data_IF_543834086759
#
_entry.id   IF_543834086759
#
_cell.length_a   1.000
_cell.length_b   1.000
_cell.length_c   1.000
_cell.angle_alpha   90.00
_cell.angle_beta   90.00
_cell.angle_gamma   90.00
#
_symmetry.space_group_name_H-M   'P 1'
#
loop_
_entity.id
_entity.type
_entity.pdbx_description
1 polymer ?
#
# COMPACT_ATOMS: atom_id res chain seq x y z
N UNK A 1 -4.91 38.89 58.21
CA UNK A 1 -5.05 37.92 57.29
C UNK A 1 -5.79 37.36 56.81
N UNK A 2 -6.74 37.19 57.78
CA UNK A 2 -8.75 37.13 56.75
C UNK A 2 -8.96 37.78 56.20
N UNK A 3 -8.99 39.15 55.89
CA UNK A 3 -9.54 40.23 54.82
C UNK A 3 -8.97 39.66 53.18
N UNK A 4 -7.26 39.32 53.32
CA UNK A 4 -7.00 39.61 51.98
C UNK A 4 -7.06 38.26 50.62
N UNK A 5 -7.06 37.39 51.55
CA UNK A 5 -7.84 35.43 51.32
C UNK A 5 -8.90 36.25 50.64
N UNK A 6 -9.98 36.35 51.30
CA UNK A 6 -11.39 36.88 50.66
C UNK A 6 -11.25 37.38 48.60
N UNK A 7 -10.46 38.31 48.72
CA UNK A 7 -10.04 38.96 47.52
C UNK A 7 -9.87 37.93 46.52
N UNK A 8 -8.97 37.32 46.95
CA UNK A 8 -8.26 36.16 45.94
C UNK A 8 -9.04 35.22 45.31
N UNK A 9 -10.19 34.78 46.67
CA UNK A 9 -10.96 33.49 46.22
C UNK A 9 -12.51 33.93 45.14
N UNK A 10 -12.61 34.99 44.56
CA UNK A 10 -13.71 35.68 44.01
C UNK A 10 -12.94 35.43 42.48
N UNK A 11 -11.69 36.39 42.09
CA UNK A 11 -11.18 35.87 40.75
C UNK A 11 -11.06 34.16 40.72
N UNK A 12 -10.40 33.86 41.63
CA UNK A 12 -10.40 31.95 41.53
C UNK A 12 -11.00 31.31 41.12
N UNK A 13 -12.37 31.40 42.06
CA UNK A 13 -13.72 30.78 41.43
C UNK A 13 -14.16 30.77 40.26
N UNK A 14 -14.24 32.12 39.77
CA UNK A 14 -14.94 33.16 38.43
C UNK A 14 -13.91 32.38 37.58
N UNK A 15 -12.85 32.51 37.21
CA UNK A 15 -11.79 31.62 36.30
C UNK A 15 -12.44 30.80 36.15
N UNK A 16 -12.40 29.75 37.06
CA UNK A 16 -12.40 28.02 37.35
C UNK A 16 -13.66 27.79 36.73
N UNK A 17 -14.79 28.41 37.14
CA UNK A 17 -16.23 28.25 36.63
C UNK A 17 -16.34 29.01 35.43
N UNK A 18 -15.64 30.02 34.64
CA UNK A 18 -15.85 30.18 33.33
C UNK A 18 -14.67 28.82 32.56
N UNK A 19 -13.55 27.87 33.01
CA UNK A 19 -12.87 27.29 32.19
C UNK A 19 -14.04 26.04 32.23
N UNK A 20 -14.70 25.90 33.28
CA UNK A 20 -15.34 24.19 33.57
C UNK A 20 -16.31 24.49 32.54
N UNK A 21 -17.13 25.67 32.44
CA UNK A 21 -18.32 25.90 31.55
C UNK A 21 -17.83 25.67 30.18
N UNK A 22 -17.02 26.15 29.65
CA UNK A 22 -16.01 26.38 28.26
C UNK A 22 -15.88 24.75 28.23
N UNK A 23 -14.96 23.96 28.71
CA UNK A 23 -14.88 22.25 28.81
C UNK A 23 -16.05 21.71 28.59
N UNK A 24 -16.85 22.03 29.43
CA UNK A 24 -18.33 20.95 29.15
C UNK A 24 -19.33 21.21 28.16
N UNK A 25 -19.11 22.47 27.71
CA UNK A 25 -20.22 22.61 26.98
C UNK A 25 -19.76 23.74 25.60
N UNK A 26 -18.65 23.98 25.33
CA UNK A 26 -18.50 24.58 24.47
C UNK A 26 -17.89 23.53 23.07
N UNK A 27 -19.32 22.90 22.38
CA UNK A 27 -18.91 22.27 21.69
C UNK A 27 -20.23 22.55 20.04
N UNK A 28 -19.39 22.45 19.25
CA UNK A 28 -20.04 22.98 17.66
C UNK A 28 -20.03 21.99 16.79
N UNK A 29 -21.50 21.11 16.49
CA UNK A 29 -21.05 20.34 15.39
C UNK A 29 -21.46 21.48 13.99
N UNK A 30 -20.81 20.45 12.94
CA UNK A 30 -21.20 21.04 11.63
C UNK A 30 -20.90 19.84 10.95
N UNK A 31 -21.21 20.19 9.07
CA UNK A 31 -21.56 19.01 8.22
C UNK A 31 -21.05 19.75 7.07
N UNK A 32 -19.70 19.22 6.73
CA UNK A 32 -19.08 19.59 5.13
C UNK A 32 -19.67 18.24 3.83
N UNK A 33 -20.45 18.37 3.45
CA UNK A 33 -21.16 17.36 2.74
C UNK A 33 -21.50 16.40 3.60
N UNK A 34 -20.85 14.60 2.92
CA UNK A 34 -20.79 13.53 3.57
C UNK A 34 -20.17 13.31 4.80
N UNK A 35 -19.44 14.74 5.73
CA UNK A 35 -18.50 14.76 6.68
C UNK A 35 -19.49 15.18 8.07
N UNK A 36 -19.86 14.50 8.79
CA UNK A 36 -20.44 15.11 10.25
C UNK A 36 -18.89 15.58 11.07
N UNK A 37 -18.62 16.49 11.50
CA UNK A 37 -17.89 16.61 12.64
C UNK A 37 -18.33 17.66 13.49
N UNK A 38 -17.47 17.84 14.67
CA UNK A 38 -17.58 18.37 15.77
C UNK A 38 -16.37 19.37 16.32
N UNK A 39 -16.45 20.61 16.93
CA UNK A 39 -15.81 21.48 17.14
C UNK A 39 -15.74 21.75 18.52
N UNK A 40 -14.71 21.70 19.28
CA UNK A 40 -15.00 21.98 20.74
C UNK A 40 -13.31 22.50 20.91
N UNK A 41 -13.67 23.33 22.14
CA UNK A 41 -12.18 23.94 23.05
C UNK A 41 -12.05 23.13 24.27
N UNK A 42 -10.80 22.89 24.51
CA UNK A 42 -10.80 22.56 26.50
C UNK A 42 -9.53 23.19 26.57
N UNK A 43 -9.19 23.27 28.00
CA UNK A 43 -8.24 23.86 28.82
C UNK A 43 -6.87 22.95 28.77
N UNK A 44 -5.84 22.98 28.30
CA UNK A 44 -4.42 21.94 27.95
C UNK A 44 -2.98 22.57 28.50
N UNK A 45 -2.65 21.48 28.80
CA UNK A 45 -1.39 22.08 29.33
C UNK A 45 -0.25 22.65 28.53
N UNK A 46 -0.63 22.31 27.04
CA UNK A 46 0.52 23.22 25.96
C UNK A 46 -1.28 23.42 24.98
N UNK A 47 -0.43 23.95 23.49
CA UNK A 47 -1.87 24.67 22.60
C UNK A 47 -1.35 24.06 21.50
N UNK A 48 -2.78 23.68 21.32
CA UNK A 48 -2.94 23.06 19.97
C UNK A 48 -3.60 22.29 19.16
N UNK A 49 -4.03 22.05 18.41
CA UNK A 49 -5.02 21.46 17.35
C UNK A 49 -5.24 20.14 17.16
N UNK A 50 -5.92 19.47 17.47
CA UNK A 50 -6.27 17.87 17.48
C UNK A 50 -7.56 17.11 16.67
N UNK A 51 -6.58 16.65 15.60
CA UNK A 51 -7.96 16.19 14.66
C UNK A 51 -8.32 14.64 15.12
N UNK A 52 -9.51 14.09 15.30
CA UNK A 52 -9.92 13.24 15.96
C UNK A 52 -10.49 12.28 14.76
N UNK A 53 -9.79 11.18 14.43
CA UNK A 53 -10.81 10.44 13.44
C UNK A 53 -10.89 9.14 14.14
N UNK A 54 -12.06 9.06 14.35
CA UNK A 54 -12.47 7.65 15.57
C UNK A 54 -12.86 6.62 14.27
N UNK A 55 -12.68 5.51 14.64
CA UNK A 55 -11.82 4.71 15.48
C UNK A 55 -10.34 4.76 15.13
N UNK A 56 -9.81 5.59 14.34
CA UNK A 56 -8.58 5.35 13.03
C UNK A 56 -7.46 6.22 14.20
N UNK A 57 -7.71 7.06 14.24
CA UNK A 57 -6.56 7.87 14.89
C UNK A 57 -6.63 9.45 15.40
N UNK A 58 -5.59 9.83 15.76
CA UNK A 58 -5.72 11.50 15.89
C UNK A 58 -4.52 12.18 15.26
N UNK A 59 -4.80 13.26 14.88
CA UNK A 59 -3.53 14.01 14.18
C UNK A 59 -3.53 14.98 15.21
N UNK A 60 -2.05 15.20 15.71
CA UNK A 60 -1.86 16.44 16.94
C UNK A 60 -0.89 17.53 15.80
N UNK A 61 -1.21 18.70 16.33
CA UNK A 61 -0.25 19.83 15.55
C UNK A 61 -0.08 21.35 17.04
N UNK A 62 1.06 21.18 17.46
CA UNK A 62 1.36 22.17 18.50
C UNK A 62 1.12 23.73 17.88
N UNK A 63 0.02 24.25 17.74
CA UNK A 63 -0.66 25.31 16.51
C UNK A 63 -0.18 26.49 17.59
N UNK A 64 -0.40 26.71 18.66
CA UNK A 64 -0.51 28.02 19.16
C UNK A 64 0.35 28.33 20.44
N UNK A 65 0.09 28.72 21.16
CA UNK A 65 1.07 28.98 22.57
C UNK A 65 0.49 29.19 24.15
N UNK A 66 -1.02 29.24 23.74
CA UNK A 66 -1.81 29.01 25.17
C UNK A 66 -2.43 28.09 25.48
N UNK A 67 -2.74 27.71 26.79
CA UNK A 67 -2.99 26.48 27.18
C UNK A 67 -4.65 26.19 26.59
N UNK A 68 -4.70 26.26 25.60
CA UNK A 68 -5.87 25.67 25.15
C UNK A 68 -5.58 24.77 23.75
N UNK A 69 -6.66 23.97 23.72
CA UNK A 69 -6.57 23.26 23.18
C UNK A 69 -8.00 23.08 21.92
N UNK A 70 -7.55 22.78 20.56
CA UNK A 70 -8.77 22.70 19.50
C UNK A 70 -8.87 21.59 18.88
N UNK A 71 -10.16 20.60 19.59
CA UNK A 71 -10.42 19.69 19.07
C UNK A 71 -11.32 19.72 17.51
N UNK A 72 -11.08 18.57 16.64
CA UNK A 72 -12.20 18.38 15.58
C UNK A 72 -12.27 16.86 15.58
N UNK A 73 -13.73 16.91 15.97
CA UNK A 73 -13.76 15.17 15.93
C UNK A 73 -14.51 14.83 15.07
N UNK A 74 -14.23 13.78 13.55
CA UNK A 74 -15.02 13.34 12.58
C UNK A 74 -16.17 12.24 13.53
N UNK A 75 -17.21 12.49 13.46
CA UNK A 75 -18.33 11.91 14.19
C UNK A 75 -18.75 10.60 13.54
N UNK A 76 -19.33 11.25 11.87
CA UNK A 76 -19.67 10.42 11.12
C UNK A 76 -19.40 10.76 9.53
N UNK A 77 -19.33 9.30 9.22
CA UNK A 77 -19.01 9.84 7.68
C UNK A 77 -20.29 9.07 6.79
N UNK A 78 -21.33 10.00 5.76
CA UNK A 78 -22.02 9.47 4.91
C UNK A 78 -21.90 8.92 3.78
N UNK A 79 -21.98 7.43 3.51
CA UNK A 79 -21.51 6.72 2.71
C UNK A 79 -22.07 6.62 1.49
N UNK A 80 -23.62 7.03 1.41
CA UNK A 80 -24.21 7.61 0.07
C UNK A 80 -23.80 8.94 -0.59
N UNK A 81 -23.87 10.02 0.62
CA UNK A 81 -23.31 11.51 -0.32
C UNK A 81 -21.73 10.75 -0.59
N UNK A 82 -20.63 10.09 0.04
CA UNK A 82 -19.37 9.88 -0.50
C UNK A 82 -19.12 9.11 -1.96
N UNK A 83 -20.31 8.18 -2.19
CA UNK A 83 -20.51 7.84 -3.06
C UNK A 83 -20.50 9.29 -4.72
N UNK A 84 -21.71 9.81 -3.93
CA UNK A 84 -22.63 10.65 -4.98
C UNK A 84 -21.02 11.47 -5.76
N UNK A 85 -20.40 11.89 -4.73
CA UNK A 85 -18.91 12.54 -4.82
C UNK A 85 -18.05 12.02 -5.51
N UNK A 86 -17.21 11.07 -5.43
CA UNK A 86 -16.84 10.16 -6.69
C UNK A 86 -17.91 9.65 -7.74
N UNK A 87 -18.74 9.89 -8.29
CA UNK A 87 -19.29 9.25 -9.41
C UNK A 87 -19.77 10.80 -9.93
N UNK A 88 -19.93 12.20 -9.86
CA UNK A 88 -20.10 13.45 -10.19
C UNK A 88 -18.96 14.35 -10.51
N UNK A 89 -17.92 13.88 -10.06
CA UNK A 89 -16.47 14.20 -10.17
C UNK A 89 -16.35 15.72 -10.47
N UNK A 90 -16.95 15.93 -8.77
CA UNK A 90 -16.97 17.38 -8.38
C UNK A 90 -15.48 17.94 -8.38
N UNK A 91 -15.40 19.38 -8.76
CA UNK A 91 -14.05 19.63 -8.78
C UNK A 91 -13.58 19.47 -7.54
N UNK A 92 -12.40 19.82 -7.18
CA UNK A 92 -11.43 19.27 -5.69
C UNK A 92 -11.69 20.69 -5.22
N UNK A 93 -11.45 21.70 -5.73
CA UNK A 93 -11.02 23.34 -5.80
C UNK A 93 -12.81 23.82 -5.18
N UNK A 94 -13.82 23.00 -5.69
CA UNK A 94 -14.91 23.79 -4.95
C UNK A 94 -15.27 23.33 -3.56
N UNK A 95 -14.62 21.83 -3.50
CA UNK A 95 -15.08 20.85 -2.33
C UNK A 95 -14.16 21.60 -1.11
N UNK A 96 -12.99 22.27 -1.04
CA UNK A 96 -12.03 22.92 -0.56
C UNK A 96 -12.10 24.41 0.26
N UNK A 97 -12.92 24.93 -0.82
CA UNK A 97 -14.00 26.35 -0.21
C UNK A 97 -15.32 26.36 0.24
N UNK A 98 -15.67 25.22 -0.16
CA UNK A 98 -17.09 24.61 1.06
C UNK A 98 -16.50 24.61 2.66
N UNK A 99 -15.38 23.31 2.44
CA UNK A 99 -15.23 22.62 3.78
C UNK A 99 -14.47 24.34 4.74
N UNK A 100 -13.86 25.30 3.87
CA UNK A 100 -13.55 26.10 4.62
C UNK A 100 -14.34 27.28 5.28
N UNK A 101 -15.36 27.33 4.30
CA UNK A 101 -16.19 28.26 4.88
C UNK A 101 -17.04 27.91 5.95
N UNK A 102 -17.49 26.55 5.70
CA UNK A 102 -18.30 26.09 7.24
C UNK A 102 -17.00 25.54 8.53
N UNK A 103 -15.93 25.11 8.56
CA UNK A 103 -14.91 25.63 9.51
C UNK A 103 -15.09 27.26 9.75
N UNK A 104 -15.05 28.30 8.90
CA UNK A 104 -14.75 29.01 9.28
C UNK A 104 -15.92 29.93 10.55
N UNK A 105 -17.45 29.19 9.66
CA UNK A 105 -18.49 29.73 10.23
C UNK A 105 -18.87 28.56 11.95
N UNK A 106 -18.21 27.57 11.95
CA UNK A 106 -18.28 26.70 12.88
C UNK A 106 -16.97 27.63 14.47
N UNK A 107 -16.34 27.76 13.54
CA UNK A 107 -14.97 28.77 14.58
C UNK A 107 -15.53 29.90 15.32
N UNK A 108 -16.65 30.87 14.45
CA UNK A 108 -17.14 32.17 14.85
C UNK A 108 -18.13 31.54 15.56
N UNK A 109 -19.20 30.59 15.64
CA UNK A 109 -20.20 30.42 16.32
C UNK A 109 -19.53 29.46 17.88
N UNK A 110 -18.59 28.94 17.68
CA UNK A 110 -17.63 28.50 18.91
C UNK A 110 -16.97 29.40 19.61
N UNK A 111 -16.28 30.81 19.55
CA UNK A 111 -15.93 31.74 19.79
C UNK A 111 -17.39 32.26 20.50
N UNK A 112 -18.22 32.59 20.25
CA UNK A 112 -19.05 33.47 20.39
C UNK A 112 -19.76 32.67 21.66
N UNK A 113 -19.97 31.11 21.68
CA UNK A 113 -20.49 30.40 22.92
C UNK A 113 -19.58 30.09 23.77
N UNK A 114 -18.41 30.06 23.65
CA UNK A 114 -16.96 29.93 24.60
C UNK A 114 -17.34 31.28 25.10
N UNK A 115 -17.50 32.46 24.55
CA UNK A 115 -17.58 34.11 25.30
C UNK A 115 -19.04 34.13 26.00
N UNK A 116 -19.56 33.42 25.85
CA UNK A 116 -21.03 33.54 26.49
C UNK A 116 -21.35 32.20 27.90
N UNK A 117 -20.31 31.27 27.73
CA UNK A 117 -20.44 30.19 28.40
C UNK A 117 -19.63 30.65 29.49
N UNK A 118 -18.27 31.47 29.23
CA UNK A 118 -17.31 32.04 30.44
C UNK A 118 -17.70 33.27 31.13
N UNK A 119 -19.09 33.69 30.96
CA UNK A 119 -19.74 34.84 31.42
C UNK A 119 -20.68 33.97 32.45
N UNK A 120 -21.27 33.15 32.03
CA UNK A 120 -22.28 31.89 32.80
C UNK A 120 -21.13 31.07 33.95
N UNK A 121 -20.30 30.78 33.61
CA UNK A 121 -19.63 30.10 34.34
C UNK A 121 -18.70 30.82 35.13
N UNK A 122 -18.50 32.21 34.88
CA UNK A 122 -17.97 33.09 35.83
C UNK A 122 -18.82 33.44 37.22
N UNK A 123 -20.38 33.81 36.55
CA UNK A 123 -21.32 33.91 37.44
C UNK A 123 -21.34 32.74 38.10
N UNK A 124 -21.45 31.45 38.13
CA UNK A 124 -21.79 30.03 38.78
C UNK A 124 -20.80 29.83 39.63
N UNK A 125 -19.82 29.97 39.43
CA UNK A 125 -18.41 29.55 39.92
C UNK A 125 -18.33 30.83 41.67
N UNK A 126 -19.30 31.95 41.57
CA UNK A 126 -19.45 32.82 42.21
C UNK A 126 -20.91 32.73 43.28
N UNK A 127 -21.58 31.52 42.54
CA UNK A 127 -23.11 31.04 43.31
C UNK A 127 -22.56 30.31 43.37
N UNK A 128 -21.30 29.66 43.51
CA UNK A 128 -20.81 28.43 44.88
C UNK A 128 -20.50 29.04 46.00
N UNK A 129 -19.23 30.09 45.91
CA UNK A 129 -19.20 30.76 46.83
C UNK A 129 -20.26 31.41 47.65
N UNK A 130 -21.21 31.03 47.47
CA UNK A 130 -22.84 31.37 48.46
C UNK A 130 -22.49 33.21 48.55
N UNK A 131 -22.44 33.80 47.06
CA UNK A 131 -22.57 35.18 46.71
C UNK A 131 -23.50 35.50 46.51
N UNK A 132 -24.39 36.25 47.17
CA UNK A 132 -25.71 37.34 46.58
C UNK A 132 -26.30 38.15 45.91
N UNK A 133 -25.15 39.21 46.01
CA UNK A 133 -24.59 40.61 45.14
C UNK A 133 -24.91 40.91 43.60
N UNK A 134 -25.99 41.02 43.27
CA UNK A 134 -25.58 41.10 42.08
C UNK A 134 -24.64 41.78 41.12
N UNK A 135 -23.81 42.29 42.39
CA UNK A 135 -22.89 42.93 41.46
C UNK A 135 -21.70 42.26 41.83
N UNK A 136 -21.35 41.52 42.58
CA UNK A 136 -20.65 40.70 42.79
C UNK A 136 -20.58 39.67 41.55
N UNK A 137 -21.51 38.73 41.28
CA UNK A 137 -22.07 37.84 39.77
C UNK A 137 -21.51 38.57 39.39
N UNK A 138 -22.18 39.64 38.45
CA UNK A 138 -21.48 40.18 37.54
C UNK A 138 -20.20 40.75 37.36
N UNK A 139 -19.49 40.58 38.29
CA UNK A 139 -17.90 41.15 38.38
C UNK A 139 -17.77 39.66 38.17
N UNK A 140 -17.90 38.54 38.87
CA UNK A 140 -17.52 37.10 38.30
C UNK A 140 -17.46 36.63 36.87
N UNK A 141 -18.34 37.26 35.79
CA UNK A 141 -18.80 36.89 34.65
C UNK A 141 -18.65 37.97 33.74
N UNK A 142 -17.64 39.05 34.69
CA UNK A 142 -16.94 40.04 33.52
C UNK A 142 -15.42 39.01 33.92
N UNK A 143 -15.32 38.60 34.99
CA UNK A 143 -13.84 37.95 35.15
C UNK A 143 -13.97 36.70 34.32
N UNK A 144 -14.80 36.41 34.08
CA UNK A 144 -14.60 34.41 33.26
C UNK A 144 -14.50 35.26 31.55
N UNK A 145 -15.62 36.50 31.38
CA UNK A 145 -15.50 37.15 29.75
C UNK A 145 -14.19 37.31 29.82
N UNK A 146 -13.61 37.93 30.51
CA UNK A 146 -12.30 39.08 30.29
C UNK A 146 -11.05 37.08 30.17
N UNK A 147 -11.14 36.56 30.72
CA UNK A 147 -10.07 35.48 30.94
C UNK A 147 -10.33 34.37 29.91
N UNK A 148 -11.69 34.06 29.11
CA UNK A 148 -11.55 33.33 28.01
C UNK A 148 -11.29 34.22 26.93
N UNK A 149 -11.69 35.39 26.75
CA UNK A 149 -11.45 36.29 25.78
C UNK A 149 -10.11 36.33 25.77
N UNK A 150 -9.41 36.32 26.91
CA UNK A 150 -7.95 36.93 26.50
C UNK A 150 -7.09 35.67 26.05
N UNK A 151 -7.39 34.26 26.71
CA UNK A 151 -7.28 33.17 25.34
C UNK A 151 -7.17 32.79 24.35
N UNK A 152 -8.24 33.10 23.93
CA UNK A 152 -8.67 33.01 22.61
C UNK A 152 -8.18 34.00 21.86
N UNK A 153 -7.92 35.36 22.24
CA UNK A 153 -7.16 36.12 21.53
C UNK A 153 -5.81 35.87 21.38
N UNK A 154 -5.39 35.17 22.79
CA UNK A 154 -3.73 34.60 22.43
C UNK A 154 -3.81 33.91 21.40
N UNK A 155 -4.87 32.44 21.54
CA UNK A 155 -4.77 31.49 20.44
C UNK A 155 -4.57 31.89 19.31
N UNK A 156 -5.57 33.19 18.88
CA UNK A 156 -5.73 33.55 17.98
C UNK A 156 -3.78 34.80 16.75
N UNK A 157 -3.76 35.00 17.85
CA UNK A 157 -2.33 36.10 17.56
C UNK A 157 -1.25 34.88 17.34
N UNK A 158 -0.98 33.59 17.99
CA UNK A 158 0.02 33.02 17.82
C UNK A 158 -0.15 31.64 17.60
N UNK A 159 -1.27 31.62 16.50
CA UNK A 159 -1.86 30.33 15.74
C UNK A 159 -0.79 30.20 14.50
N UNK A 160 -0.32 29.56 14.58
CA UNK A 160 0.44 28.89 13.14
C UNK A 160 0.03 27.71 12.58
N UNK A 161 -0.48 28.45 11.32
CA UNK A 161 -1.09 27.36 9.96
C UNK A 161 0.10 25.96 9.69
N UNK A 162 1.16 26.41 9.40
CA UNK A 162 2.18 25.64 8.90
C UNK A 162 2.82 24.46 10.05
N UNK A 163 2.10 24.88 11.15
CA UNK A 163 2.66 23.42 12.24
C UNK A 163 1.95 22.19 11.67
N UNK A 164 1.05 22.27 10.70
CA UNK A 164 0.69 21.39 9.82
C UNK A 164 1.33 20.62 8.81
N UNK A 165 2.47 20.87 8.74
CA UNK A 165 3.95 20.53 7.52
C UNK A 165 4.37 19.13 8.60
N UNK A 166 4.56 19.25 10.12
CA UNK A 166 5.11 18.55 10.92
C UNK A 166 4.39 17.76 11.87
N UNK A 167 2.73 17.17 11.61
CA UNK A 167 1.98 16.78 12.62
C UNK A 167 2.36 15.89 13.03
N UNK A 168 2.09 15.54 14.71
CA UNK A 168 2.04 14.02 14.91
C UNK A 168 1.08 13.08 14.81
N UNK A 169 1.19 12.08 14.61
CA UNK A 169 0.27 10.83 14.08
C UNK A 169 0.15 9.70 15.60
N UNK A 170 -0.91 9.63 15.84
CA UNK A 170 -1.45 8.62 16.78
C UNK A 170 -2.35 7.59 16.23
N UNK A 171 -2.14 5.99 16.68
CA UNK A 171 -3.32 5.23 16.47
C UNK A 171 -2.62 4.56 15.26
N UNK A 172 -3.93 4.67 14.19
CA UNK A 172 -3.20 3.68 12.87
C UNK A 172 -3.03 4.51 11.63
N UNK A 173 -3.11 6.02 12.24
CA UNK A 173 -3.12 6.97 11.36
C UNK A 173 -1.22 7.23 11.34
N UNK A 174 -0.50 6.82 12.12
CA UNK A 174 1.16 6.53 12.53
C UNK A 174 1.59 6.27 10.91
N UNK A 175 0.82 4.95 10.18
CA UNK A 175 1.39 4.84 8.45
C UNK A 175 0.59 5.62 7.58
N UNK A 176 0.07 6.78 7.79
CA UNK A 176 -0.94 7.87 7.16
C UNK A 176 0.66 8.59 6.00
N UNK A 177 1.18 9.08 6.91
CA UNK A 177 2.52 10.37 6.02
C UNK A 177 3.21 8.92 4.76
N UNK A 178 4.14 7.47 5.81
CA UNK A 178 4.07 6.57 4.88
C UNK A 178 3.32 5.94 3.65
N UNK A 179 1.92 6.01 3.67
CA UNK A 179 1.01 5.93 2.54
C UNK A 179 1.10 7.01 1.52
N UNK A 180 1.06 8.29 1.82
CA UNK A 180 0.80 9.50 1.19
C UNK A 180 1.88 9.64 0.35
N UNK A 181 3.01 8.98 1.19
CA UNK A 181 4.38 9.51 0.14
C UNK A 181 4.80 8.31 -0.98
N UNK A 182 4.12 7.25 -0.28
CA UNK A 182 3.99 5.91 -1.38
C UNK A 182 3.41 6.22 -2.70
N UNK A 183 2.07 6.75 -1.82
CA UNK A 183 1.11 7.13 -3.91
C UNK A 183 1.88 8.14 -3.84
N UNK A 184 2.54 9.53 -3.97
CA UNK A 184 3.49 10.29 -4.46
C UNK A 184 4.22 10.06 -5.54
N UNK A 185 5.43 9.56 -4.72
CA UNK A 185 6.40 9.12 -5.37
C UNK A 185 6.13 7.89 -6.25
N UNK A 186 4.90 7.13 -5.93
CA UNK A 186 4.54 6.33 -6.85
C UNK A 186 4.11 7.06 -8.46
N UNK A 187 2.99 7.98 -8.19
CA UNK A 187 2.38 8.58 -8.97
C UNK A 187 3.70 9.79 -10.32
N UNK A 188 4.71 9.72 -9.12
CA UNK A 188 5.51 11.23 -9.75
C UNK A 188 6.88 10.07 -10.48
N UNK A 189 6.91 9.26 -10.02
CA UNK A 189 8.51 8.48 -10.18
C UNK A 189 7.88 7.57 -11.51
N UNK A 190 6.65 6.87 -11.97
CA UNK A 190 6.61 6.18 -12.20
C UNK A 190 6.28 6.92 -13.99
N UNK A 191 5.84 8.16 -13.75
CA UNK A 191 5.43 8.59 -15.40
C UNK A 191 6.77 9.20 -15.71
N UNK A 192 7.82 9.44 -15.62
CA UNK A 192 9.07 9.54 -15.58
C UNK A 192 10.00 7.86 -16.45
N UNK A 193 9.89 6.99 -15.80
CA UNK A 193 10.21 5.67 -15.60
C UNK A 193 9.69 5.24 -16.87
N UNK A 194 8.39 4.49 -16.77
CA UNK A 194 7.53 4.01 -17.54
C UNK A 194 7.56 4.19 -19.24
N UNK A 195 7.87 6.11 -19.48
CA UNK A 195 7.72 6.05 -20.99
C UNK A 195 9.42 5.97 -21.34
N UNK A 196 10.63 5.84 -20.50
CA UNK A 196 11.98 5.10 -21.00
C UNK A 196 11.54 3.90 -21.09
N UNK A 197 11.03 3.07 -20.22
CA UNK A 197 10.65 1.53 -20.40
C UNK A 197 10.30 1.18 -21.70
N UNK A 198 9.22 1.48 -21.99
CA UNK A 198 8.28 1.56 -23.02
C UNK A 198 9.46 1.33 -24.85
N UNK A 199 10.43 2.75 -24.39
CA UNK A 199 11.51 2.34 -25.68
C UNK A 199 12.21 1.43 -25.53
N UNK A 200 12.55 1.25 -23.68
CA UNK A 200 13.78 0.29 -24.36
C UNK A 200 12.94 -1.32 -24.93
N UNK A 201 11.42 -1.95 -24.47
CA UNK A 201 11.05 -2.75 -24.87
C UNK A 201 11.05 -2.90 -26.38
N UNK A 202 10.31 -1.61 -26.85
CA UNK A 202 10.33 -1.44 -28.30
C UNK A 202 11.65 -1.60 -29.39
N UNK A 203 12.75 -1.63 -28.81
CA UNK A 203 14.16 -1.01 -29.16
C UNK A 203 14.82 -2.75 -29.15
N UNK A 204 14.15 -3.16 -27.74
CA UNK A 204 14.96 -4.44 -27.13
C UNK A 204 14.44 -6.16 -28.50
N UNK A 205 13.01 -5.26 -29.27
CA UNK A 205 11.84 -6.27 -30.11
C UNK A 205 13.16 -5.88 -31.14
N UNK A 206 12.95 -4.78 -31.38
CA UNK A 206 13.76 -4.06 -32.80
C UNK A 206 14.79 -4.90 -33.25
N UNK A 207 15.45 -5.12 -31.76
CA UNK A 207 17.22 -5.77 -32.37
C UNK A 207 16.91 -7.40 -31.93
N UNK A 208 15.95 -7.75 -31.49
CA UNK A 208 15.71 -9.11 -31.32
C UNK A 208 15.21 -9.91 -32.74
N UNK A 209 14.34 -9.06 -33.49
CA UNK A 209 14.05 -9.30 -34.82
C UNK A 209 14.73 -9.44 -35.78
N UNK A 210 15.90 -8.60 -35.85
CA UNK A 210 17.08 -8.46 -36.68
C UNK A 210 18.25 -9.78 -36.34
N UNK A 211 18.36 -9.66 -34.95
CA UNK A 211 19.33 -11.19 -34.50
C UNK A 211 18.51 -12.27 -35.45
N UNK A 212 17.33 -12.35 -35.43
CA UNK A 212 16.71 -13.67 -35.39
C UNK A 212 16.59 -14.05 -37.05
N UNK A 213 16.20 -12.36 -37.50
CA UNK A 213 16.26 -12.32 -39.18
C UNK A 213 17.89 -13.18 -39.65
N UNK A 214 18.91 -12.75 -38.85
CA UNK A 214 20.13 -13.78 -39.36
C UNK A 214 20.73 -15.16 -38.85
N UNK A 215 19.68 -15.52 -37.82
CA UNK A 215 20.66 -16.90 -37.06
C UNK A 215 19.63 -17.75 -37.95
N UNK A 216 18.57 -17.38 -38.73
CA UNK A 216 17.83 -18.61 -39.55
C UNK A 216 16.92 -19.68 -38.89
N UNK A 217 16.91 -19.15 -37.61
CA UNK A 217 15.79 -20.03 -36.72
C UNK A 217 14.36 -18.89 -37.03
N UNK A 218 13.57 -19.47 -38.09
CA UNK A 218 12.72 -19.01 -38.16
C UNK A 218 11.95 -19.46 -36.95
N UNK A 219 10.89 -17.39 -36.14
CA UNK A 219 9.91 -18.23 -35.39
C UNK A 219 9.10 -19.06 -36.32
N UNK A 220 8.93 -20.22 -35.62
CA UNK A 220 7.91 -21.29 -36.52
C UNK A 220 6.41 -20.83 -36.03
N UNK A 221 5.72 -20.70 -36.57
CA UNK A 221 4.00 -20.14 -36.27
C UNK A 221 3.57 -20.86 -35.29
N UNK A 222 3.91 -21.65 -34.60
CA UNK A 222 3.50 -22.63 -33.22
C UNK A 222 4.90 -22.16 -32.22
N UNK A 223 4.84 -21.23 -31.80
CA UNK A 223 5.79 -21.24 -30.78
C UNK A 223 5.02 -20.76 -29.48
N UNK A 224 5.01 -21.26 -28.48
CA UNK A 224 4.29 -20.67 -27.17
C UNK A 224 5.56 -20.16 -26.25
N UNK A 225 5.25 -18.79 -26.15
CA UNK A 225 5.58 -18.21 -25.14
C UNK A 225 5.60 -17.56 -23.95
N UNK A 226 6.35 -17.76 -22.63
CA UNK A 226 6.00 -17.63 -21.38
C UNK A 226 6.59 -16.59 -21.33
N UNK A 227 6.30 -15.41 -20.15
CA UNK A 227 7.13 -15.02 -19.32
C UNK A 227 6.94 -15.46 -18.12
N UNK A 228 7.68 -15.32 -17.60
CA UNK A 228 8.24 -15.65 -16.22
C UNK A 228 8.70 -14.32 -15.45
N UNK A 229 7.93 -13.88 -14.14
CA UNK A 229 8.55 -12.86 -13.57
C UNK A 229 8.36 -13.50 -11.97
N UNK A 230 9.05 -12.62 -11.23
CA UNK A 230 8.62 -12.52 -9.36
C UNK A 230 8.86 -11.62 -8.91
N UNK A 231 8.68 -11.14 -7.80
CA UNK A 231 9.26 -10.40 -6.26
C UNK A 231 9.03 -9.27 -7.40
N UNK A 232 7.62 -8.79 -7.45
CA UNK A 232 7.26 -7.24 -8.05
C UNK A 232 6.90 -6.31 -6.82
N UNK A 233 6.50 -6.59 -5.71
CA UNK A 233 6.42 -6.11 -4.49
C UNK A 233 5.93 -4.70 -5.10
N UNK A 234 4.38 -4.77 -5.63
CA UNK A 234 3.43 -3.50 -6.00
C UNK A 234 4.27 -2.62 -6.85
N UNK A 235 5.19 -2.80 -7.74
CA UNK A 235 6.09 -1.51 -8.01
C UNK A 235 4.93 -1.56 -9.30
N UNK A 236 4.29 -0.08 -9.95
CA UNK A 236 3.76 -0.20 -10.74
C UNK A 236 4.11 0.12 -11.95
N UNK A 237 5.34 0.43 -12.06
CA UNK A 237 6.70 0.44 -13.26
C UNK A 237 6.45 -0.72 -13.90
N UNK A 238 6.74 -1.88 -12.77
CA UNK A 238 7.34 -3.14 -13.41
C UNK A 238 5.91 -4.04 -14.15
N UNK A 239 4.40 -3.43 -13.52
CA UNK A 239 3.29 -3.72 -14.15
C UNK A 239 3.17 -2.97 -15.70
N UNK A 240 3.66 -1.86 -15.95
CA UNK A 240 3.25 -1.33 -17.36
C UNK A 240 4.30 -1.45 -17.98
N UNK A 241 5.54 -2.31 -17.73
CA UNK A 241 6.22 -2.79 -18.63
C UNK A 241 6.18 -4.38 -18.70
N UNK A 242 5.69 -4.94 -18.07
CA UNK A 242 5.30 -6.71 -18.00
C UNK A 242 3.77 -7.01 -18.99
N UNK A 243 3.13 -5.55 -19.11
CA UNK A 243 2.23 -4.90 -20.24
C UNK A 243 2.62 -4.91 -21.62
N UNK A 244 4.20 -4.02 -21.53
CA UNK A 244 4.36 -3.64 -22.94
C UNK A 244 5.10 -4.99 -23.35
N UNK A 245 5.64 -5.72 -22.16
CA UNK A 245 6.95 -6.60 -23.15
C UNK A 245 5.78 -7.66 -23.54
N UNK A 246 4.62 -8.20 -22.92
CA UNK A 246 3.27 -8.94 -23.24
C UNK A 246 3.18 -8.61 -24.89
N UNK A 247 2.96 -7.27 -24.61
CA UNK A 247 1.99 -6.95 -26.38
C UNK A 247 3.24 -6.90 -27.18
N UNK A 248 4.26 -6.57 -26.75
CA UNK A 248 5.70 -6.65 -27.78
C UNK A 248 6.34 -8.03 -28.14
N UNK A 249 6.37 -8.48 -27.55
CA UNK A 249 6.80 -9.97 -27.55
C UNK A 249 5.84 -11.28 -28.13
N UNK A 250 4.56 -10.67 -27.90
CA UNK A 250 3.79 -11.50 -28.15
C UNK A 250 3.82 -12.84 -27.05
N UNK A 251 4.01 -12.17 -25.84
CA UNK A 251 3.66 -13.27 -24.74
C UNK A 251 2.27 -14.24 -24.52
N UNK A 252 2.15 -15.00 -24.18
CA UNK A 252 0.74 -16.19 -24.67
C UNK A 252 -0.08 -16.62 -23.07
N UNK A 253 1.17 -16.60 -21.77
CA UNK A 253 0.68 -16.79 -20.72
C UNK A 253 2.18 -15.92 -19.52
N UNK A 254 1.55 -15.51 -18.76
CA UNK A 254 2.72 -15.46 -18.02
C UNK A 254 2.49 -16.09 -16.29
N UNK A 255 4.04 -16.52 -16.68
CA UNK A 255 3.77 -17.23 -15.05
C UNK A 255 4.92 -16.72 -13.55
N UNK A 256 4.01 -16.23 -12.67
CA UNK A 256 5.02 -15.47 -11.62
C UNK A 256 4.69 -16.35 -10.29
N UNK A 257 6.07 -16.44 -9.99
CA UNK A 257 6.67 -16.97 -9.00
C UNK A 257 6.45 -16.62 -7.51
N UNK A 258 5.52 -15.72 -7.55
CA UNK A 258 5.18 -14.64 -5.74
C UNK A 258 5.67 -13.58 -5.42
N UNK A 259 5.33 -13.19 -4.26
CA UNK A 259 5.92 -11.88 -3.80
C UNK A 259 5.20 -10.74 -4.91
N UNK A 260 3.99 -10.83 -5.32
CA UNK A 260 3.58 -9.47 -5.70
C UNK A 260 2.91 -8.70 -4.73
N UNK A 261 2.70 -8.75 -3.84
CA UNK A 261 2.65 -7.91 -2.73
C UNK A 261 3.65 -7.64 -1.46
N UNK A 262 3.82 -6.80 -0.63
CA UNK A 262 5.00 -6.52 -0.06
C UNK A 262 4.28 -6.57 1.68
N UNK A 263 3.33 -5.74 2.09
CA UNK A 263 2.97 -6.22 3.23
C UNK A 263 1.30 -7.26 3.35
N UNK A 264 0.89 -7.61 2.13
CA UNK A 264 -0.26 -8.31 2.45
C UNK A 264 -1.34 -7.67 2.92
N UNK A 265 -1.44 -6.39 2.90
CA UNK A 265 -2.69 -5.45 3.40
C UNK A 265 -3.52 -5.34 2.13
N UNK A 266 -4.93 -5.12 2.50
CA UNK A 266 -5.99 -4.64 1.93
C UNK A 266 -6.41 -3.28 0.63
N UNK A 267 -4.99 -2.53 0.78
CA UNK A 267 -4.75 -1.43 0.08
C UNK A 267 -4.07 -1.89 -1.20
N UNK A 268 -3.42 -3.13 -0.57
CA UNK A 268 -2.66 -3.32 -2.20
C UNK A 268 -3.05 -4.41 -2.64
N UNK A 269 -4.10 -4.76 -2.46
CA UNK A 269 -4.84 -5.31 -3.81
C UNK A 269 -5.60 -4.46 -4.59
N UNK A 270 -5.72 -3.20 -4.55
CA UNK A 270 -5.77 -2.26 -6.07
C UNK A 270 -4.91 -2.27 -6.90
N UNK A 271 -3.58 -3.00 -6.24
CA UNK A 271 -2.17 -2.66 -7.38
C UNK A 271 -3.01 -4.26 -8.23
N UNK A 272 -3.32 -5.13 -7.73
CA UNK A 272 -4.10 -6.32 -8.60
C UNK A 272 -4.64 -6.28 -9.44
N UNK A 273 -5.61 -5.00 -10.01
CA UNK A 273 -6.17 -4.51 -10.99
C UNK A 273 -5.68 -4.25 -12.09
N UNK A 274 -4.23 -3.80 -12.19
CA UNK A 274 -3.47 -3.64 -13.60
C UNK A 274 -3.34 -5.66 -13.99
N UNK A 275 -3.33 -6.34 -13.43
CA UNK A 275 -3.15 -7.91 -13.85
C UNK A 275 -4.87 -8.17 -15.13
N UNK A 276 -5.62 -7.44 -14.60
CA UNK A 276 -6.69 -7.38 -15.15
C UNK A 276 -6.85 -6.93 -16.83
N UNK A 277 -5.93 -6.03 -16.92
CA UNK A 277 -5.37 -5.36 -18.33
C UNK A 277 -4.70 -6.08 -19.42
N UNK A 278 -4.06 -7.52 -18.54
CA UNK A 278 -2.82 -7.99 -19.48
C UNK A 278 -4.10 -9.26 -20.29
N UNK A 279 -4.32 -8.96 -21.48
CA UNK A 279 -5.20 -9.79 -21.78
C UNK A 279 -4.61 -11.37 -22.54
N UNK A 280 -3.81 -11.65 -20.99
CA UNK A 280 -3.22 -13.30 -21.53
C UNK A 280 -3.60 -13.40 -20.29
N UNK A 281 -3.46 -15.11 -19.84
CA UNK A 281 -3.97 -15.53 -18.73
C UNK A 281 -2.66 -15.47 -17.91
N UNK A 282 -3.02 -14.85 -16.46
CA UNK A 282 -1.58 -15.30 -15.57
C UNK A 282 -1.64 -16.07 -14.53
N UNK A 283 -0.67 -17.04 -14.53
CA UNK A 283 -0.22 -18.02 -13.13
C UNK A 283 0.59 -18.00 -12.28
N UNK A 284 -0.01 -17.94 -11.02
CA UNK A 284 0.68 -17.11 -9.93
C UNK A 284 0.58 -18.21 -8.72
N UNK A 285 1.81 -18.49 -7.84
CA UNK A 285 1.94 -18.95 -6.51
C UNK A 285 2.37 -17.99 -5.68
N UNK A 286 1.17 -18.22 -4.79
CA UNK A 286 1.40 -17.49 -3.77
C UNK A 286 2.87 -17.44 -3.10
N UNK A 287 3.81 -15.98 -2.65
CA UNK A 287 4.70 -16.09 -2.10
C UNK A 287 4.85 -15.85 -0.10
N UNK A 288 5.55 -15.64 -0.11
CA UNK A 288 5.65 -15.48 1.47
C UNK A 288 5.53 -14.08 2.18
N UNK A 289 5.13 -13.50 1.12
CA UNK A 289 4.18 -11.79 1.03
C UNK A 289 2.84 -11.96 1.35
N UNK A 290 2.37 -12.91 0.19
CA UNK A 290 0.82 -13.00 0.01
C UNK A 290 0.16 -13.71 1.14
N UNK A 291 -0.78 -12.82 1.55
CA UNK A 291 -1.34 -13.65 2.59
C UNK A 291 -2.75 -14.14 2.33
N UNK A 292 -3.47 -14.76 3.71
CA UNK A 292 -4.86 -15.47 2.80
C UNK A 292 -5.64 -13.86 2.18
N UNK A 293 -5.78 -12.97 2.80
CA UNK A 293 -7.04 -12.22 2.17
C UNK A 293 -6.01 -11.63 0.67
N UNK A 294 -4.53 -11.27 0.25
CA UNK A 294 -4.43 -10.98 -0.76
C UNK A 294 -4.60 -12.36 -1.64
N UNK A 295 -4.48 -13.40 -1.31
CA UNK A 295 -4.67 -14.55 -2.12
C UNK A 295 -6.35 -14.91 -2.87
N UNK A 296 -7.04 -14.33 -1.78
CA UNK A 296 -8.56 -14.29 -1.87
C UNK A 296 -8.69 -13.40 -3.11
N UNK A 297 -8.46 -11.99 -2.93
CA UNK A 297 -8.52 -10.80 -4.20
C UNK A 297 -8.02 -11.25 -5.42
N UNK A 298 -6.64 -12.08 -4.98
CA UNK A 298 -6.12 -12.27 -6.36
C UNK A 298 -7.29 -13.45 -6.78
N UNK A 299 -7.86 -14.60 -6.28
CA UNK A 299 -8.58 -15.65 -6.96
C UNK A 299 -9.60 -14.69 -7.53
N UNK A 300 -10.13 -13.70 -7.44
CA UNK A 300 -11.12 -12.61 -7.83
C UNK A 300 -10.89 -12.24 -9.20
N UNK A 301 -9.96 -12.23 -9.75
CA UNK A 301 -9.02 -11.70 -11.14
C UNK A 301 -9.54 -12.89 -12.11
N UNK A 302 -10.63 -12.12 -12.72
CA UNK A 302 -11.06 -13.00 -14.35
C UNK A 302 -9.85 -13.96 -14.85
N UNK A 303 -8.33 -13.00 -15.31
CA UNK A 303 -7.74 -13.35 -15.97
C UNK A 303 -6.41 -14.35 -15.21
N UNK A 304 -6.70 -14.35 -14.08
CA UNK A 304 -5.80 -15.01 -13.21
C UNK A 304 -5.96 -16.43 -12.48
N UNK A 305 -5.05 -17.51 -12.41
CA UNK A 305 -5.23 -18.52 -11.74
C UNK A 305 -4.09 -18.70 -10.46
N UNK A 306 -4.49 -18.59 -9.43
CA UNK A 306 -3.25 -19.15 -8.17
C UNK A 306 -3.41 -20.47 -7.95
N UNK A 307 -1.89 -21.06 -8.14
CA UNK A 307 -1.61 -22.22 -7.93
C UNK A 307 -0.94 -22.73 -6.44
N UNK A 308 -1.86 -23.40 -5.67
CA UNK A 308 -1.01 -23.69 -4.08
C UNK A 308 -1.70 -25.01 -4.27
N UNK A 309 -0.36 -26.11 -4.52
CA UNK A 309 -0.48 -27.15 -4.79
C UNK A 309 -1.74 -27.89 -5.49
N UNK A 310 -1.89 -27.26 -6.68
CA UNK A 310 -2.41 -27.58 -7.60
C UNK A 310 -1.87 -28.10 -9.60
N UNK A 311 -2.72 -28.83 -10.25
CA UNK A 311 -1.57 -29.03 -11.34
C UNK A 311 -3.21 -28.63 -12.26
N UNK A 312 -2.75 -27.59 -13.12
CA UNK A 312 -4.08 -27.11 -14.42
C UNK A 312 -2.85 -27.26 -15.50
N UNK A 313 -3.99 -26.99 -16.56
CA UNK A 313 -3.52 -26.92 -18.37
C UNK A 313 -3.81 -25.51 -19.24
N UNK A 314 -2.79 -24.75 -19.22
CA UNK A 314 -3.28 -23.30 -19.72
C UNK A 314 -2.15 -23.04 -20.96
N UNK A 315 -2.86 -22.67 -22.02
CA UNK A 315 -1.81 -22.60 -23.58
C UNK A 315 -1.76 -23.95 -24.02
N UNK A 316 -1.98 -25.18 -23.24
CA UNK A 316 -1.33 -26.70 -23.72
C UNK A 316 0.12 -26.58 -22.90
N UNK A 317 0.42 -25.97 -22.16
CA UNK A 317 1.61 -26.24 -20.86
C UNK A 317 0.46 -26.96 -19.72
N UNK A 318 0.98 -27.81 -19.29
CA UNK A 318 0.48 -28.63 -17.94
C UNK A 318 1.60 -27.81 -16.76
N UNK A 319 1.12 -27.06 -15.87
CA UNK A 319 1.82 -26.23 -15.10
C UNK A 319 1.18 -26.38 -13.65
N UNK A 320 2.47 -27.10 -12.87
CA UNK A 320 1.83 -27.20 -11.33
C UNK A 320 2.59 -26.27 -10.48
N UNK A 321 2.11 -26.33 -8.92
CA UNK A 321 2.85 -25.27 -8.45
C UNK A 321 2.36 -25.50 -7.01
N UNK A 322 3.41 -24.88 -6.06
CA UNK A 322 3.31 -25.10 -4.43
C UNK A 322 3.26 -23.33 -3.93
N UNK A 323 2.43 -22.82 -3.40
CA UNK A 323 2.69 -21.50 -2.48
C UNK A 323 3.41 -22.13 -1.56
N UNK A 324 3.99 -20.39 -1.21
CA UNK A 324 4.85 -20.61 -0.10
C UNK A 324 3.90 -20.98 2.07
N UNK A 325 4.62 -21.83 2.61
CA UNK A 325 3.84 -21.96 3.52
C UNK A 325 3.54 -21.25 4.49
N UNK A 326 4.12 -20.06 3.99
CA UNK A 326 3.84 -18.97 4.93
C UNK A 326 2.46 -17.93 4.35
N UNK A 327 2.01 -17.92 2.86
CA UNK A 327 0.95 -17.58 2.59
C UNK A 327 -0.14 -17.53 3.22
N UNK A 328 -0.46 -18.78 3.81
CA UNK A 328 -1.19 -18.99 5.05
C UNK A 328 -1.33 -18.71 6.45
N UNK A 329 -0.79 -17.51 6.69
CA UNK A 329 -0.64 -16.58 7.78
C UNK A 329 -0.91 -15.29 7.43
N UNK A 330 -1.09 -14.76 8.66
CA UNK A 330 -1.54 -13.40 8.40
C UNK A 330 -0.24 -12.65 8.50
N UNK A 331 0.68 -13.01 9.55
CA UNK A 331 1.92 -12.76 9.91
C UNK A 331 2.81 -13.26 9.09
N UNK A 332 3.91 -12.45 9.04
CA UNK A 332 4.97 -12.17 8.05
C UNK A 332 6.35 -12.73 8.47
N UNK A 333 5.89 -13.81 9.28
CA UNK A 333 6.73 -14.64 9.53
C UNK A 333 6.97 -15.77 8.95
N UNK A 334 9.03 -16.21 8.57
CA UNK A 334 9.22 -16.85 7.82
C UNK A 334 8.92 -18.43 7.99
N UNK A 335 8.55 -18.77 7.22
CA UNK A 335 8.45 -20.97 6.59
C UNK A 335 9.76 -21.49 7.58
N UNK A 336 9.11 -22.27 8.10
CA UNK A 336 10.34 -22.73 8.90
C UNK A 336 10.56 -24.33 7.97
N UNK A 337 12.09 -24.78 7.73
CA UNK A 337 12.54 -25.84 6.93
C UNK A 337 11.55 -26.92 6.64
N UNK A 338 10.34 -27.23 8.45
CA UNK A 338 9.79 -28.53 8.52
C UNK A 338 8.38 -27.81 7.81
N UNK A 339 8.07 -26.83 7.29
CA UNK A 339 6.70 -26.56 6.97
C UNK A 339 7.28 -26.83 5.18
N UNK A 340 7.75 -26.65 4.55
CA UNK A 340 8.64 -27.03 3.41
C UNK A 340 8.42 -28.30 3.12
N UNK A 341 9.21 -29.31 3.81
CA UNK A 341 9.10 -30.73 3.83
C UNK A 341 7.87 -30.98 3.52
N UNK A 342 7.00 -30.60 4.73
CA UNK A 342 5.70 -31.58 4.86
C UNK A 342 4.49 -30.64 2.79
N UNK A 343 5.16 -29.39 2.66
CA UNK A 343 4.36 -28.83 1.98
C UNK A 343 4.61 -30.10 -0.02
N UNK A 344 6.17 -30.59 0.48
CA UNK A 344 6.73 -30.92 -0.99
C UNK A 344 6.06 -32.39 -0.68
N UNK A 345 6.07 -33.28 0.32
CA UNK A 345 6.07 -34.13 0.53
C UNK A 345 3.85 -34.87 0.16
N UNK A 346 3.22 -33.66 0.52
CA UNK A 346 2.01 -34.07 0.01
C UNK A 346 1.51 -33.32 -1.35
N UNK A 347 2.66 -32.61 -2.17
CA UNK A 347 2.83 -32.22 -3.46
C UNK A 347 3.40 -33.68 -4.45
N UNK A 348 4.28 -33.86 -4.08
CA UNK A 348 4.52 -35.66 -4.10
C UNK A 348 3.33 -36.46 -4.47
N UNK A 349 2.48 -36.58 -3.26
CA UNK A 349 1.17 -37.54 -3.03
C UNK A 349 0.13 -37.08 -4.18
N UNK A 350 0.10 -35.93 -4.67
CA UNK A 350 -0.29 -35.53 -5.45
C UNK A 350 -0.31 -36.13 -6.57
N UNK A 351 1.24 -35.77 -7.17
CA UNK A 351 2.00 -35.99 -8.86
C UNK A 351 1.43 -37.62 -8.53
N UNK A 352 1.68 -38.09 -8.05
CA UNK A 352 1.66 -39.65 -8.03
C UNK A 352 0.20 -40.34 -8.42
N UNK A 353 -0.77 -39.56 -7.39
CA UNK A 353 -2.20 -39.81 -7.48
C UNK A 353 -2.64 -39.48 -8.85
N UNK A 354 -1.93 -38.39 -9.33
CA UNK A 354 -2.33 -38.00 -10.82
C UNK A 354 -1.99 -38.25 -12.08
N UNK A 355 -1.17 -38.65 -11.91
CA UNK A 355 -0.20 -39.61 -13.10
C UNK A 355 -0.05 -38.96 -13.85
N UNK A 356 0.06 -37.07 -13.67
CA UNK A 356 0.21 -36.28 -14.82
C UNK A 356 1.76 -36.00 -14.28
N UNK A 357 2.49 -35.49 -15.60
CA UNK A 357 4.13 -35.47 -15.89
C UNK A 357 4.07 -33.10 -16.03
N UNK A 358 3.85 -32.41 -15.23
CA UNK A 358 3.68 -31.25 -15.23
C UNK A 358 5.16 -30.85 -16.41
N UNK A 359 4.87 -29.79 -17.19
CA UNK A 359 5.91 -29.41 -18.24
C UNK A 359 6.46 -28.26 -17.24
N UNK A 360 6.10 -27.61 -16.37
CA UNK A 360 6.45 -26.45 -15.91
C UNK A 360 6.16 -26.86 -13.96
N UNK A 361 7.34 -26.79 -13.17
CA UNK A 361 6.69 -26.47 -11.59
C UNK A 361 7.16 -24.93 -11.22
N UNK A 362 6.06 -24.59 -10.45
CA UNK A 362 6.18 -22.90 -9.73
C UNK A 362 6.41 -23.39 -8.29
N UNK A 363 7.42 -22.54 -7.52
CA UNK A 363 7.20 -22.50 -6.68
C UNK A 363 8.31 -20.86 -5.78
N UNK A 364 7.38 -20.29 -5.22
CA UNK A 364 8.15 -19.33 -4.30
C UNK A 364 9.48 -19.29 -4.17
N UNK A 365 9.67 -20.36 -3.30
CA UNK A 365 10.82 -20.61 -2.58
C UNK A 365 12.10 -21.21 -3.05
N UNK A 366 12.93 -21.24 -3.29
CA UNK A 366 13.93 -21.78 -4.15
C UNK A 366 14.16 -23.19 -3.16
N UNK A 367 14.05 -23.55 -2.08
CA UNK A 367 14.48 -24.48 -1.15
C UNK A 367 13.55 -25.96 -1.84
N UNK A 368 12.07 -25.31 -1.77
CA UNK A 368 10.50 -26.07 -2.23
C UNK A 368 11.24 -26.68 -4.13
N UNK A 369 11.69 -25.57 -4.30
CA UNK A 369 11.47 -25.57 -5.97
C UNK A 369 12.74 -26.65 -6.51
N UNK A 370 13.89 -26.52 -5.62
CA UNK A 370 14.56 -27.50 -6.03
C UNK A 370 14.73 -29.13 -6.03
N UNK A 371 13.22 -29.24 -5.27
CA UNK A 371 13.40 -30.64 -5.04
C UNK A 371 12.56 -31.48 -6.00
N UNK A 372 12.14 -30.89 -7.06
CA UNK A 372 11.66 -30.93 -8.10
C UNK A 372 12.26 -31.02 -9.32
N UNK A 373 13.71 -30.98 -9.07
CA UNK A 373 15.19 -30.93 -9.57
C UNK A 373 14.95 -32.42 -10.55
N UNK A 374 15.23 -32.39 -11.71
CA UNK A 374 15.34 -33.27 -12.91
C UNK A 374 14.35 -34.24 -12.55
N UNK A 375 13.37 -33.92 -12.28
CA UNK A 375 11.94 -34.96 -12.26
C UNK A 375 11.05 -34.13 -13.39
N UNK A 376 10.70 -32.61 -13.27
CA UNK A 376 9.84 -32.02 -14.05
C UNK A 376 11.36 -30.95 -14.88
N UNK A 377 11.29 -30.56 -16.37
CA UNK A 377 11.94 -30.29 -17.20
C UNK A 377 12.13 -28.71 -17.03
N UNK A 378 10.83 -27.69 -16.50
CA UNK A 378 11.18 -26.87 -16.33
C UNK A 378 10.87 -26.03 -14.70
N UNK A 379 11.93 -25.69 -13.74
CA UNK A 379 11.62 -25.17 -12.56
C UNK A 379 11.47 -23.96 -12.37
N UNK A 380 10.73 -23.05 -12.18
CA UNK A 380 10.81 -21.75 -11.52
C UNK A 380 10.64 -21.16 -9.91
N UNK A 381 11.04 -20.23 -9.66
CA UNK A 381 11.04 -19.85 -8.20
C UNK A 381 11.37 -17.81 -8.06
N UNK A 382 11.30 -17.90 -7.08
CA UNK A 382 11.62 -16.55 -6.37
C UNK A 382 12.30 -16.14 -5.42
N UNK A 383 11.70 -14.98 -4.39
CA UNK A 383 12.01 -14.91 -3.05
C UNK A 383 13.67 -14.55 -2.78
N UNK A 384 14.74 -14.92 -3.70
CA UNK A 384 15.96 -14.58 -3.51
C UNK A 384 16.46 -12.91 -4.18
N UNK A 385 15.62 -12.31 -4.89
CA UNK A 385 15.94 -11.26 -5.29
C UNK A 385 17.24 -11.57 -6.38
N UNK A 386 17.60 -12.66 -6.72
CA UNK A 386 18.91 -13.11 -7.54
C UNK A 386 18.27 -13.73 -8.97
N UNK A 387 18.38 -13.15 -10.05
CA UNK A 387 18.34 -13.76 -11.11
C UNK A 387 19.34 -14.65 -11.01
N UNK A 388 18.68 -16.00 -11.27
CA UNK A 388 20.06 -17.57 -11.52
C UNK A 388 19.05 -18.15 -12.56
N UNK A 389 20.09 -18.82 -13.53
CA UNK A 389 20.02 -20.13 -14.69
C UNK A 389 20.61 -20.87 -14.46
N UNK A 390 19.95 -22.33 -13.87
CA UNK A 390 20.78 -23.27 -14.11
C UNK A 390 20.41 -24.82 -14.46
N UNK A 391 21.51 -25.42 -15.57
CA UNK A 391 20.46 -26.57 -15.59
C UNK A 391 21.52 -27.86 -15.53
N UNK A 392 20.60 -28.31 -14.86
CA UNK A 392 21.35 -30.41 -14.15
C UNK A 392 20.23 -31.22 -14.50
N UNK A 393 20.07 -32.46 -14.40
CA UNK A 393 19.44 -33.60 -14.66
C UNK A 393 18.16 -33.61 -15.68
N UNK A 394 18.41 -32.69 -16.82
CA UNK A 394 17.22 -32.58 -17.92
C UNK A 394 16.06 -31.72 -17.58
N UNK A 395 16.55 -31.05 -16.21
CA UNK A 395 15.73 -29.93 -15.85
C UNK A 395 16.38 -28.79 -15.84
N UNK A 396 15.72 -27.16 -16.35
CA UNK A 396 16.36 -26.21 -16.04
C UNK A 396 15.44 -25.61 -14.59
N UNK A 397 16.17 -24.92 -13.83
CA UNK A 397 16.38 -24.42 -12.86
C UNK A 397 16.20 -22.68 -13.00
N UNK A 398 14.98 -21.82 -12.80
CA UNK A 398 15.37 -20.59 -13.40
C UNK A 398 14.82 -19.67 -12.32
N UNK A 399 15.41 -19.00 -11.47
CA UNK A 399 15.12 -18.07 -10.58
C UNK A 399 15.05 -16.36 -11.07
N UNK A 400 14.36 -16.35 -11.56
CA UNK A 400 13.44 -14.68 -11.82
C UNK A 400 14.34 -13.54 -11.45
N UNK A 401 14.64 -13.71 -10.14
CA UNK A 401 15.08 -12.36 -9.57
C UNK A 401 14.41 -11.56 -8.46
N UNK A 402 14.13 -10.29 -9.39
CA UNK A 402 13.06 -9.60 -9.07
C UNK A 402 12.54 -8.66 -10.43
N UNK A 403 11.27 -8.60 -10.84
CA UNK A 403 10.77 -7.99 -11.38
C UNK A 403 10.37 -6.42 -11.17
N UNK A 404 10.27 -6.32 -9.91
CA UNK A 404 9.76 -5.14 -9.32
C UNK A 404 11.17 -4.58 -8.72
N UNK A 405 12.31 -4.52 -9.24
CA UNK A 405 13.43 -4.25 -8.13
C UNK A 405 12.76 -4.79 -6.83
N UNK A 406 14.63 -4.68 -5.84
CA UNK A 406 14.07 -4.86 -4.32
C UNK A 406 13.16 -4.01 -3.54
N UNK A 407 11.96 -3.32 -4.15
CA UNK A 407 11.40 -2.65 -3.08
C UNK A 407 12.47 -1.41 -2.34
N UNK A 408 11.32 -1.04 -1.33
CA UNK A 408 12.11 -0.43 -0.60
C UNK A 408 13.68 -1.49 0.53
N UNK A 409 13.48 -2.24 0.10
CA UNK A 409 14.78 -3.09 0.22
C UNK A 409 16.07 -2.72 -0.13
N UNK A 410 15.76 -2.40 -1.51
CA UNK A 410 17.14 -1.46 -2.14
C UNK A 410 18.23 -0.92 -1.19
N UNK A 411 17.44 0.30 -0.08
CA UNK A 411 17.86 0.93 0.59
C UNK A 411 19.41 0.12 1.61
N UNK A 412 19.03 -1.50 1.32
CA UNK A 412 20.22 -2.11 2.40
C UNK A 412 20.67 -2.56 1.88
N UNK A 413 20.96 -2.71 0.30
CA UNK A 413 21.65 -3.46 -0.18
C UNK A 413 23.21 -2.42 -1.02
N UNK A 414 24.61 -2.50 -0.79
CA UNK A 414 25.46 -1.86 -1.19
C UNK A 414 25.68 -2.27 -3.09
N UNK A 415 24.93 -3.47 -3.11
CA UNK A 415 24.90 -3.89 -4.77
C UNK A 415 23.67 -3.63 -5.59
N UNK A 416 23.49 -2.96 -6.88
CA UNK A 416 22.47 -2.93 -7.04
C UNK A 416 21.28 -4.32 -8.01
N UNK A 417 20.77 -4.44 -7.69
CA UNK A 417 19.98 -5.39 -7.91
C UNK A 417 18.85 -4.90 -9.33
N UNK A 418 19.56 -5.87 -10.69
CA UNK A 418 18.52 -5.30 -11.75
C UNK A 418 17.16 -5.83 -11.48
N UNK A 419 16.25 -5.13 -12.67
CA UNK A 419 15.22 -5.63 -12.90
C UNK A 419 15.12 -6.67 -14.03
N UNK A 420 14.37 -7.49 -13.63
CA UNK A 420 14.80 -9.37 -14.27
C UNK A 420 13.70 -9.45 -15.07
N UNK A 421 13.31 -10.30 -16.30
CA UNK A 421 12.35 -10.59 -17.23
C UNK A 421 13.05 -11.97 -17.85
N UNK A 422 12.40 -13.36 -17.62
CA UNK A 422 12.52 -14.09 -18.32
C UNK A 422 11.84 -14.37 -19.13
N UNK A 423 11.94 -14.53 -20.88
CA UNK A 423 10.91 -14.97 -21.73
C UNK A 423 11.32 -16.31 -22.11
N UNK A 424 10.41 -17.31 -21.94
CA UNK A 424 10.63 -18.90 -21.92
C UNK A 424 10.10 -19.12 -23.56
N UNK A 425 10.85 -19.68 -24.71
CA UNK A 425 10.60 -19.91 -25.78
C UNK A 425 9.97 -21.50 -25.63
N UNK A 426 8.68 -22.19 -26.00
CA UNK A 426 8.71 -23.68 -26.32
C UNK A 426 7.86 -23.85 -27.26
N UNK A 427 8.31 -24.85 -28.12
CA UNK A 427 8.19 -25.30 -29.30
C UNK A 427 6.86 -26.45 -28.73
N UNK A 428 5.87 -26.47 -29.91
CA UNK A 428 4.50 -27.38 -29.86
C UNK A 428 5.30 -28.96 -30.64
N UNK A 429 5.51 -29.74 -29.82
CA UNK A 429 5.71 -31.01 -31.03
C UNK A 429 4.53 -32.00 -30.66
N UNK A 430 4.58 -33.43 -31.29
CA UNK A 430 3.74 -33.99 -31.33
C UNK A 430 3.73 -35.02 -29.55
N UNK A 431 4.78 -35.03 -29.34
CA UNK A 431 4.67 -35.51 -27.91
C UNK A 431 4.50 -34.32 -26.86
N UNK A 432 4.12 -33.16 -27.09
CA UNK A 432 3.70 -32.02 -26.54
C UNK A 432 4.54 -30.66 -26.12
N UNK A 433 4.61 -30.04 -25.64
CA UNK A 433 5.42 -29.01 -25.72
C UNK A 433 7.11 -28.83 -24.85
N UNK A 434 8.06 -28.38 -25.30
CA UNK A 434 9.42 -28.87 -25.16
C UNK A 434 9.94 -27.05 -25.10
N UNK A 435 10.46 -26.84 -24.08
CA UNK A 435 11.48 -25.60 -23.86
C UNK A 435 12.75 -25.22 -25.09
N UNK A 436 12.44 -24.45 -25.80
CA UNK A 436 14.06 -24.63 -26.30
C UNK A 436 15.12 -23.75 -26.06
N UNK A 437 14.79 -22.10 -26.24
CA UNK A 437 15.39 -22.09 -25.07
C UNK A 437 14.94 -20.10 -24.52
N UNK A 438 15.59 -19.78 -23.58
CA UNK A 438 15.06 -18.45 -22.68
C UNK A 438 15.78 -17.49 -23.00
N UNK A 439 15.11 -16.54 -23.05
CA UNK A 439 15.86 -14.63 -23.60
C UNK A 439 15.37 -13.94 -22.05
N UNK A 440 16.61 -13.65 -21.61
CA UNK A 440 16.53 -12.78 -20.35
C UNK A 440 16.51 -11.45 -20.49
N UNK A 441 15.93 -10.74 -20.10
CA UNK A 441 15.69 -9.00 -20.14
C UNK A 441 16.43 -8.62 -18.89
N UNK A 442 17.38 -7.89 -18.56
CA UNK A 442 17.92 -7.13 -17.73
C UNK A 442 18.39 -5.78 -17.56
N UNK A 443 17.67 -4.95 -16.67
CA UNK A 443 17.89 -3.59 -16.27
C UNK A 443 18.55 -3.13 -15.66
N UNK A 444 19.39 -2.27 -15.17
CA UNK A 444 19.83 -1.48 -14.55
C UNK A 444 19.22 -0.08 -14.28
N UNK A 445 19.42 0.22 -12.75
CA UNK A 445 18.67 1.30 -12.06
C UNK A 445 19.87 2.83 -12.02
N UNK A 446 20.90 2.50 -12.26
CA UNK A 446 21.46 3.42 -12.23
C UNK A 446 22.60 3.84 -13.70
N UNK A 447 22.83 2.76 -14.67
CA UNK A 447 23.07 2.81 -15.98
C UNK A 447 22.01 2.87 -16.66
N UNK A 448 22.02 3.62 -17.83
CA UNK A 448 21.16 3.36 -18.24
C UNK A 448 21.55 2.12 -19.90
N UNK A 449 21.48 1.39 -19.01
CA UNK A 449 21.76 0.08 -19.69
C UNK A 449 21.01 -1.06 -19.58
N UNK A 450 20.70 -1.78 -20.40
CA UNK A 450 19.89 -3.24 -20.95
C UNK A 450 20.28 -4.21 -21.32
N UNK A 451 20.39 -5.63 -20.99
CA UNK A 451 21.09 -6.68 -21.78
C UNK A 451 19.53 -7.28 -21.97
N UNK A 452 19.74 -8.24 -23.25
CA UNK A 452 19.12 -9.11 -23.59
C UNK A 452 20.10 -10.51 -23.53
N UNK A 453 19.61 -12.08 -22.84
CA UNK A 453 21.01 -12.61 -23.07
C UNK A 453 20.00 -14.37 -22.95
N UNK A 454 20.40 -15.10 -24.08
CA UNK A 454 19.55 -16.43 -24.62
C UNK A 454 20.43 -16.97 -24.64
N UNK A 455 19.84 -18.05 -23.38
CA UNK A 455 19.73 -19.34 -23.34
C UNK A 455 19.32 -20.42 -23.64
N UNK A 456 20.22 -21.61 -24.47
CA UNK A 456 19.47 -22.38 -25.44
C UNK A 456 19.95 -23.60 -24.99
N UNK A 457 18.45 -24.91 -24.87
CA UNK A 457 18.70 -26.12 -23.76
C UNK A 457 18.42 -27.20 -25.12
N UNK A 458 19.23 -27.36 -25.49
CA UNK A 458 19.59 -28.62 -26.60
C UNK A 458 19.50 -30.27 -26.25
N UNK A 459 20.35 -30.49 -24.63
CA UNK A 459 19.97 -31.62 -24.61
C UNK A 459 18.64 -31.65 -23.37
N UNK A 460 18.21 -30.92 -23.22
CA UNK A 460 16.99 -30.53 -22.21
C UNK A 460 16.17 -32.43 -22.16
N UNK A 461 15.67 -32.76 -23.43
CA UNK A 461 14.89 -33.37 -23.87
C UNK A 461 15.38 -34.63 -25.06
N UNK A 462 16.83 -34.67 -24.83
CA UNK A 462 17.48 -35.82 -25.03
C UNK A 462 17.35 -37.30 -24.95
N UNK A 463 17.14 -38.44 -25.44
CA UNK A 463 17.37 -39.56 -24.59
C UNK A 463 19.00 -39.84 -23.86
N UNK A 464 18.53 -40.51 -22.99
CA UNK A 464 20.03 -40.84 -22.68
C UNK A 464 20.62 -42.42 -23.28
N UNK A 465 21.69 -42.15 -23.66
CA UNK A 465 22.72 -42.88 -24.71
C UNK A 465 23.31 -44.04 -23.54
#
# INVERSE_FOLDING_TARGET
MKKYSHYLLIPLFAVIGALVFVNLFARVDFSIQALHASLSIHPSSSGGTELHVKPVGVVKAHTHRTPVNIDISLENIDLDGLKEILTEGTKQDELIDEARMEVVRAMKKLVWLSIILSFCGGVFGLIILQRRSVKELLLGGLIGFLTVSFLLFGTYKTYDIQRFQSPEYEGMLKAAPWMINLVQESFITVDTWGRQMEGIATNLYGLFRRVESLQAVAPGDGQLKVLHVSDIHNNPAAFDFIGQVVKTFGINLVVDSGDLSDFGTPLEAAFTEKIKDLEVPYVIVPGNHETPFITEELKKTPNLTVLDGEIITVQGLVIAGIGDPASKRNESDPSRPEEHDVAVEKFYSLLERSGTSPDIFVAHAPIIAVRFWGQIPVVLSGHTHRYKIQTRQKSVFINAGTSGASGMGALKTKEEIPYTFVLLHFDRTEDGVRLKYSDTISISNQQSGYSLDRRVYPNLYKPQE
#
